data_IF_331447789073
#
_entry.id   IF_331447789073
#
_cell.length_a   1.000
_cell.length_b   1.000
_cell.length_c   1.000
_cell.angle_alpha   90.00
_cell.angle_beta   90.00
_cell.angle_gamma   90.00
#
_symmetry.space_group_name_H-M   'P 1'
#
loop_
_entity.id
_entity.type
_entity.pdbx_description
1 polymer ?
#
# COMPACT_ATOMS: atom_id res chain seq x y z
N UNK A 1 45.99 1.61 -20.30
CA UNK A 1 44.57 1.06 -19.90
C UNK A 1 44.12 1.25 -18.45
N UNK A 2 43.85 2.65 -18.37
CA UNK A 2 43.12 3.61 -17.02
C UNK A 2 41.76 3.65 -17.03
N UNK A 3 40.96 3.48 -17.85
CA UNK A 3 39.29 3.80 -18.47
C UNK A 3 38.93 2.60 -17.19
N UNK A 4 39.58 1.78 -17.40
CA UNK A 4 38.51 0.23 -17.10
C UNK A 4 38.31 0.28 -15.46
N UNK A 5 39.34 0.59 -14.59
CA UNK A 5 39.06 0.18 -13.90
C UNK A 5 38.33 1.97 -12.73
N UNK A 6 38.25 2.89 -13.48
CA UNK A 6 37.30 4.20 -13.16
C UNK A 6 35.82 3.85 -13.42
N UNK A 7 35.94 3.08 -14.75
CA UNK A 7 34.26 2.78 -14.62
C UNK A 7 33.60 1.28 -13.90
N UNK A 8 34.71 0.79 -13.34
CA UNK A 8 34.25 -0.29 -12.35
C UNK A 8 33.85 -0.27 -11.02
N UNK A 9 34.71 1.07 -10.47
CA UNK A 9 34.13 1.39 -8.85
C UNK A 9 32.96 2.52 -9.12
N UNK A 10 32.71 3.09 -10.31
CA UNK A 10 31.42 3.51 -10.55
C UNK A 10 30.30 2.68 -10.13
N UNK A 11 30.19 1.69 -10.89
CA UNK A 11 29.52 0.44 -11.27
C UNK A 11 29.14 0.00 -9.65
N UNK A 12 30.28 -0.27 -8.86
CA UNK A 12 30.45 -0.78 -7.61
C UNK A 12 29.53 0.27 -6.86
N UNK A 13 29.85 1.58 -7.04
CA UNK A 13 29.38 2.72 -6.00
C UNK A 13 27.49 2.66 -6.33
N UNK A 14 27.62 2.68 -7.44
CA UNK A 14 25.53 2.78 -7.82
C UNK A 14 25.29 1.46 -7.38
N UNK A 15 25.60 0.34 -7.83
CA UNK A 15 25.39 -1.20 -7.26
C UNK A 15 24.88 -0.80 -5.57
N UNK A 16 26.20 -0.94 -4.88
CA UNK A 16 25.95 -0.34 -3.39
C UNK A 16 24.98 0.35 -3.33
N UNK A 17 24.62 2.00 -3.75
CA UNK A 17 23.51 2.63 -3.11
C UNK A 17 22.17 2.21 -3.49
N UNK A 18 22.04 1.49 -4.54
CA UNK A 18 20.70 0.78 -4.68
C UNK A 18 20.62 -0.02 -4.02
N UNK A 19 21.50 -0.98 -3.42
CA UNK A 19 21.08 -2.08 -2.65
C UNK A 19 20.61 -1.33 -1.45
N UNK A 20 21.77 -0.50 -0.59
CA UNK A 20 21.50 0.81 0.72
C UNK A 20 20.01 1.15 0.38
N UNK A 21 19.56 1.94 -0.63
CA UNK A 21 18.35 2.78 -0.96
C UNK A 21 16.92 1.38 -0.36
N UNK A 22 17.12 0.03 -1.56
CA UNK A 22 16.22 -0.60 -0.93
C UNK A 22 16.36 -1.34 0.19
N UNK A 23 17.44 -1.69 0.86
CA UNK A 23 16.93 -1.90 2.29
C UNK A 23 16.35 -0.64 3.05
N UNK A 24 17.32 0.51 3.03
CA UNK A 24 15.83 1.47 4.12
C UNK A 24 14.90 1.83 3.73
N UNK A 25 14.36 1.52 2.59
CA UNK A 25 13.39 1.12 2.07
C UNK A 25 11.73 0.41 3.07
N UNK A 26 12.71 -0.66 2.68
CA UNK A 26 12.52 -1.71 4.01
C UNK A 26 12.15 -1.75 5.36
N UNK A 27 13.51 -1.15 5.77
CA UNK A 27 13.29 -0.69 7.20
C UNK A 27 12.65 0.75 7.53
N UNK A 28 12.46 1.96 6.75
CA UNK A 28 11.83 3.20 7.22
C UNK A 28 10.29 3.10 6.82
N UNK A 29 9.60 2.49 6.11
CA UNK A 29 8.44 2.42 5.81
C UNK A 29 7.99 1.21 6.91
N UNK A 30 6.61 2.27 7.55
CA UNK A 30 5.79 1.58 8.43
C UNK A 30 5.55 0.20 8.04
N UNK A 31 5.55 -1.05 8.32
CA UNK A 31 5.16 -2.11 7.43
C UNK A 31 3.92 -2.69 7.28
N UNK A 32 2.63 -1.41 7.76
CA UNK A 32 1.24 -1.77 7.62
C UNK A 32 1.10 -0.15 6.35
N UNK A 33 -0.38 -0.10 6.20
CA UNK A 33 -0.94 0.88 5.12
C UNK A 33 -1.32 2.13 6.22
N UNK A 34 -1.53 3.29 6.06
CA UNK A 34 -1.72 4.36 6.86
C UNK A 34 -2.92 3.91 7.54
N UNK A 35 -2.78 4.12 9.01
CA UNK A 35 -3.95 3.99 9.99
C UNK A 35 -4.25 5.32 9.98
N UNK A 36 -5.60 5.28 9.57
CA UNK A 36 -6.74 7.02 10.11
C UNK A 36 -7.69 6.43 10.78
N UNK A 37 -8.12 5.69 11.73
CA UNK A 37 -9.28 5.73 12.69
C UNK A 37 -10.09 6.83 12.67
N UNK A 38 -9.53 8.35 12.84
CA UNK A 38 -10.81 9.24 12.93
C UNK A 38 -11.09 9.75 11.34
N UNK A 39 -10.69 9.53 10.43
CA UNK A 39 -11.27 9.61 9.07
C UNK A 39 -12.34 8.66 8.73
N UNK A 40 -13.65 9.53 8.40
CA UNK A 40 -14.93 7.95 8.31
C UNK A 40 -15.19 7.67 6.72
N UNK A 41 -13.83 8.31 5.99
CA UNK A 41 -14.02 7.84 4.71
C UNK A 41 -12.82 6.79 4.98
N UNK A 42 -11.78 6.67 5.55
CA UNK A 42 -11.03 5.75 6.28
C UNK A 42 -11.61 4.19 6.99
N UNK A 43 -12.56 4.63 7.55
CA UNK A 43 -13.64 3.03 8.58
C UNK A 43 -14.28 2.76 7.35
N UNK A 44 -14.92 3.57 6.30
CA UNK A 44 -15.65 3.47 5.48
C UNK A 44 -15.51 1.85 4.39
N UNK A 45 -13.85 2.34 4.31
CA UNK A 45 -12.80 1.47 3.35
C UNK A 45 -12.73 0.33 3.98
N UNK A 46 -12.07 0.10 5.45
CA UNK A 46 -12.12 -1.10 6.05
C UNK A 46 -13.46 -1.92 6.54
N UNK A 47 -14.72 -0.99 6.52
CA UNK A 47 -15.88 -1.81 6.28
C UNK A 47 -16.18 -2.42 5.20
N UNK A 48 -15.74 -1.67 4.46
CA UNK A 48 -16.31 -2.61 2.70
C UNK A 48 -14.98 -4.19 2.62
N UNK A 49 -14.04 -3.59 3.16
CA UNK A 49 -13.12 -4.78 3.15
C UNK A 49 -13.15 -6.25 3.94
N UNK A 50 -13.98 -5.62 5.18
CA UNK A 50 -14.61 -6.57 6.22
C UNK A 50 -15.91 -7.44 5.72
N UNK A 51 -16.96 -6.47 5.32
CA UNK A 51 -18.13 -7.05 4.62
C UNK A 51 -18.44 -7.39 3.51
N UNK A 52 -17.37 -6.83 2.77
CA UNK A 52 -17.72 -7.59 1.02
C UNK A 52 -16.71 -8.43 0.53
N UNK A 53 -15.53 -8.12 1.03
CA UNK A 53 -14.17 -8.92 0.35
C UNK A 53 -13.92 -10.01 0.99
N UNK A 54 -13.84 -10.24 2.28
CA UNK A 54 -13.00 -11.06 3.10
C UNK A 54 -14.54 -12.29 3.39
N UNK A 55 -15.55 -11.81 3.32
CA UNK A 55 -16.61 -12.94 3.50
C UNK A 55 -16.81 -13.56 2.08
N UNK A 56 -16.63 -13.22 0.91
CA UNK A 56 -16.42 -13.47 -0.40
C UNK A 56 -15.78 -14.11 -1.53
N UNK A 57 -14.80 -13.45 -1.27
CA UNK A 57 -13.61 -13.27 -2.61
C UNK A 57 -12.49 -13.40 -2.49
N UNK A 58 -11.84 -14.30 -1.42
CA UNK A 58 -10.61 -14.39 -0.94
C UNK A 58 -9.40 -14.51 -2.05
N UNK A 59 -9.67 -15.24 -3.16
CA UNK A 59 -8.91 -15.67 -4.24
C UNK A 59 -8.84 -14.07 -5.38
N UNK A 60 -9.54 -13.24 -5.17
CA UNK A 60 -8.74 -12.11 -6.09
C UNK A 60 -8.18 -11.06 -5.45
N UNK A 61 -7.76 -9.79 -6.24
CA UNK A 61 -6.17 -9.04 -6.34
C UNK A 61 -8.06 -7.83 -4.64
N UNK A 62 -7.34 -7.85 -3.66
CA UNK A 62 -8.08 -7.50 -2.81
C UNK A 62 -8.27 -5.58 -3.24
N UNK A 63 -7.24 -5.24 -3.58
CA UNK A 63 -6.97 -3.75 -4.19
C UNK A 63 -7.29 -3.69 -5.27
N UNK A 64 -7.58 -4.20 -6.22
CA UNK A 64 -8.37 -4.06 -7.28
C UNK A 64 -10.08 -4.21 -7.12
N UNK A 65 -10.50 -4.85 -6.25
CA UNK A 65 -12.10 -4.75 -5.87
C UNK A 65 -12.15 -3.57 -5.01
N UNK A 66 -11.00 -3.45 -3.85
CA UNK A 66 -11.19 -2.43 -3.11
C UNK A 66 -11.49 -1.26 -3.99
N UNK A 67 -10.89 -0.75 -5.12
CA UNK A 67 -10.77 0.38 -5.60
C UNK A 67 -11.82 0.46 -6.60
N UNK A 68 -12.57 -0.58 -7.33
CA UNK A 68 -13.57 -0.62 -8.28
C UNK A 68 -14.98 0.05 -6.89
N UNK A 69 -14.65 -0.43 -5.45
CA UNK A 69 -16.31 -0.92 -4.67
C UNK A 69 -15.61 0.92 -4.38
N UNK A 70 -15.00 1.35 -4.57
CA UNK A 70 -14.58 2.94 -4.45
C UNK A 70 -14.87 4.12 -5.32
N UNK A 71 -15.04 3.48 -6.51
CA UNK A 71 -15.26 3.97 -7.75
C UNK A 71 -17.13 4.20 -7.77
N UNK A 72 -17.64 3.38 -7.36
CA UNK A 72 -19.00 3.44 -7.31
C UNK A 72 -19.54 3.45 -5.71
N UNK A 73 -19.14 3.98 -4.15
CA UNK A 73 -19.45 3.61 -3.22
C UNK A 73 -20.85 3.47 -3.01
N UNK A 74 -21.44 2.96 -1.94
CA UNK A 74 -22.32 3.00 -1.64
C UNK A 74 -22.81 3.70 -0.24
N UNK A 75 -23.82 4.40 0.19
CA UNK A 75 -23.86 5.26 0.84
C UNK A 75 -22.87 5.85 1.86
N UNK A 76 -21.30 6.56 1.01
CA UNK A 76 -20.23 6.86 1.22
C UNK A 76 -20.60 8.18 2.80
N UNK A 77 -19.47 8.15 3.94
CA UNK A 77 -19.55 9.33 4.55
C UNK A 77 -19.49 11.08 3.84
N UNK A 78 -20.00 11.86 4.33
CA UNK A 78 -19.81 13.05 4.01
C UNK A 78 -19.21 13.95 4.56
N UNK A 79 -17.98 14.53 4.68
CA UNK A 79 -17.36 14.30 3.00
C UNK A 79 -16.47 12.90 2.83
N UNK A 80 -16.42 12.62 1.81
CA UNK A 80 -15.94 11.09 1.20
C UNK A 80 -14.57 11.61 0.28
N UNK A 81 -13.52 11.15 1.04
CA UNK A 81 -12.48 10.83 0.35
C UNK A 81 -12.06 9.56 -0.02
N UNK A 82 -11.72 9.43 -0.88
CA UNK A 82 -11.60 8.35 -2.25
C UNK A 82 -10.33 7.66 -1.73
N UNK A 83 -9.03 8.33 -0.92
CA UNK A 83 -7.90 7.76 -1.01
C UNK A 83 -7.79 7.29 0.79
N UNK A 84 -8.37 7.82 1.62
CA UNK A 84 -8.48 7.66 2.58
C UNK A 84 -9.04 6.23 2.91
N UNK A 85 -10.58 6.12 2.26
CA UNK A 85 -10.89 5.19 2.14
C UNK A 85 -10.22 3.93 1.41
N UNK A 86 -9.78 4.10 0.20
CA UNK A 86 -8.35 2.73 0.05
C UNK A 86 -7.31 2.21 0.98
N UNK A 87 -6.95 3.68 1.80
CA UNK A 87 -6.21 3.45 2.34
C UNK A 87 -6.73 2.65 3.85
N UNK A 88 -7.83 2.65 4.42
CA UNK A 88 -8.71 1.86 5.15
C UNK A 88 -8.68 0.36 4.94
N UNK A 89 -9.25 0.33 3.44
CA UNK A 89 -9.52 -1.17 2.70
C UNK A 89 -8.26 -1.98 2.69
N UNK A 90 -6.97 -1.26 2.41
CA UNK A 90 -5.59 -1.90 2.59
C UNK A 90 -5.65 -2.19 4.05
N UNK A 91 -5.60 -1.43 5.23
CA UNK A 91 -5.46 -1.77 6.58
C UNK A 91 -6.39 -2.83 7.27
N UNK A 92 -7.82 -2.80 6.16
CA UNK A 92 -8.64 -4.52 7.09
C UNK A 92 -7.98 -5.52 6.24
N UNK A 93 -7.19 -5.39 4.78
CA UNK A 93 -6.85 -6.51 4.32
C UNK A 93 -5.28 -7.13 5.11
N UNK A 94 -4.19 -5.89 5.38
CA UNK A 94 -3.58 -6.08 6.23
C UNK A 94 -3.53 -6.92 8.32
N UNK A 95 -4.45 -6.49 8.56
CA UNK A 95 -5.11 -6.92 9.84
C UNK A 95 -5.75 -8.33 9.84
N UNK A 96 -5.97 -8.50 8.56
CA UNK A 96 -6.58 -9.80 8.28
C UNK A 96 -5.89 -10.71 7.93
N UNK A 97 -4.32 -10.76 7.50
CA UNK A 97 -3.45 -11.27 6.40
C UNK A 97 -1.80 -11.56 7.82
N UNK A 98 -2.00 -10.59 9.07
CA UNK A 98 -1.18 -10.37 9.98
C UNK A 98 -1.67 -11.07 11.34
#
# INVERSE_FOLDING_TARGET
MWIASALATIVVAVVGLCVCAGLLFRTLLPSGPPYDPGNKSWQYGEDVMQNHLYGTLHTLDTIAVCTDAMESPVNPPTPFDRRAAIAGCRYGEWEYDN
#
